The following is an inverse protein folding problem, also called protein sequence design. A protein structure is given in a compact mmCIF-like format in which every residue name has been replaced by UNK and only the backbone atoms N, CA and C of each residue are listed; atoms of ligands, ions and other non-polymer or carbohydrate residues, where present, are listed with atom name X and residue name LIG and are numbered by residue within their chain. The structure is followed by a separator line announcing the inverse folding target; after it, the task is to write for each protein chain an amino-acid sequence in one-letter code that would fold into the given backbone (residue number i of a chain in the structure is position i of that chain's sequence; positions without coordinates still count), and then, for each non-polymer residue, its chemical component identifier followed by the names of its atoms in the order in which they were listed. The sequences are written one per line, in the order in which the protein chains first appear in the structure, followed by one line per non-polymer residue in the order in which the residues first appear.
data_IF_156184170429
#
_entry.id   IF_156184170429
#
_cell.length_a   1.000
_cell.length_b   1.000
_cell.length_c   1.000
_cell.angle_alpha   90.00
_cell.angle_beta   90.00
_cell.angle_gamma   90.00
#
_symmetry.space_group_name_H-M   'P 1'
#
loop_
_entity.id
_entity.type
_entity.pdbx_description
1 polymer ?
#
# COMPACT_ATOMS: atom_id res chain seq x y z
N UNK A 1 12.47 -26.01 38.22
CA UNK A 1 11.59 -25.04 38.78
C UNK A 1 12.12 -23.87 37.82
N UNK A 2 10.98 -23.52 36.85
CA UNK A 2 12.12 -22.37 35.51
C UNK A 2 10.45 -21.22 35.56
N UNK A 3 11.30 -20.06 36.22
CA UNK A 3 10.28 -18.76 36.13
C UNK A 3 9.89 -18.18 34.75
N UNK A 4 9.50 -18.49 34.00
CA UNK A 4 8.72 -17.58 33.22
C UNK A 4 8.61 -15.96 33.28
N UNK A 5 9.93 -15.53 33.05
CA UNK A 5 9.99 -13.70 33.26
C UNK A 5 8.99 -13.27 31.79
N UNK A 6 7.36 -13.34 32.19
CA UNK A 6 6.67 -12.65 31.00
C UNK A 6 6.76 -11.31 31.34
N UNK A 7 7.19 -10.88 30.09
CA UNK A 7 7.44 -9.31 30.12
C UNK A 7 5.74 -8.55 29.49
N UNK A 8 5.22 -7.57 29.98
CA UNK A 8 3.95 -7.20 29.56
C UNK A 8 4.12 -6.81 28.03
N UNK A 9 3.08 -7.80 27.46
CA UNK A 9 3.30 -7.12 26.18
C UNK A 9 2.19 -5.82 25.86
N UNK A 10 2.51 -4.89 25.69
CA UNK A 10 1.74 -3.41 25.50
C UNK A 10 1.54 -3.73 23.83
N UNK A 11 0.02 -4.00 23.65
CA UNK A 11 0.17 -3.91 22.17
C UNK A 11 -0.94 -2.17 21.88
N UNK A 12 -0.41 -2.03 20.88
CA UNK A 12 -1.57 -0.39 20.40
C UNK A 12 -2.62 -0.88 20.39
N UNK A 13 -3.36 0.12 20.81
CA UNK A 13 -4.87 0.00 20.42
C UNK A 13 -5.41 0.18 19.24
N UNK A 14 -4.92 0.61 18.30
CA UNK A 14 -4.80 0.71 16.65
C UNK A 14 -4.80 -0.94 16.02
N UNK A 15 -3.58 -1.50 16.38
CA UNK A 15 -3.38 -2.83 16.13
C UNK A 15 -4.57 -3.65 16.36
N UNK A 16 -5.45 -3.55 17.05
CA UNK A 16 -6.82 -4.14 17.83
C UNK A 16 -7.98 -3.80 16.74
N UNK A 17 -7.48 -2.41 15.97
CA UNK A 17 -8.96 -1.91 15.41
C UNK A 17 -9.56 -1.35 16.21
N UNK A 18 -9.18 -0.65 17.44
CA UNK A 18 -9.81 0.36 18.30
C UNK A 18 -9.18 1.59 17.85
N UNK A 19 -10.20 2.34 18.76
CA UNK A 19 -10.39 3.75 18.43
C UNK A 19 -10.45 4.21 17.09
N UNK A 20 -11.62 3.41 16.61
CA UNK A 20 -12.12 4.11 14.90
C UNK A 20 -11.10 3.45 13.97
N UNK A 21 -9.92 2.96 14.37
CA UNK A 21 -9.17 2.04 12.99
C UNK A 21 -9.53 1.06 12.51
N UNK A 22 -8.88 1.23 11.10
CA UNK A 22 -9.20 -0.59 11.13
C UNK A 22 -7.83 -1.12 11.34
N UNK A 23 -8.02 -2.77 12.20
CA UNK A 23 -6.66 -3.59 12.35
C UNK A 23 -6.07 -4.06 11.13
N UNK A 24 -4.82 -4.06 11.43
CA UNK A 24 -4.20 -4.59 9.79
C UNK A 24 -4.48 -6.01 9.31
N UNK A 25 -4.81 -6.45 9.79
CA UNK A 25 -5.54 -8.03 9.19
C UNK A 25 -6.71 -7.69 8.66
N UNK A 26 -7.16 -6.72 9.05
CA UNK A 26 -8.69 -6.53 8.14
C UNK A 26 -8.81 -5.44 7.57
N UNK A 27 -7.81 -5.06 6.82
CA UNK A 27 -7.87 -4.40 5.71
C UNK A 27 -7.21 -5.10 4.56
N UNK A 28 -7.69 -4.53 3.19
CA UNK A 28 -7.92 -5.44 1.59
C UNK A 28 -5.99 -4.70 1.35
N UNK A 29 -5.24 -5.53 1.00
CA UNK A 29 -4.00 -5.39 0.61
C UNK A 29 -4.42 -5.40 -1.13
N UNK A 30 -4.12 -4.31 -1.42
CA UNK A 30 -4.28 -3.47 -2.69
C UNK A 30 -2.88 -3.34 -3.67
N UNK A 31 -3.20 -3.59 -4.81
CA UNK A 31 -2.01 -3.34 -6.09
C UNK A 31 -2.57 -2.71 -7.04
N UNK A 32 -1.87 -1.70 -7.38
CA UNK A 32 -2.58 -0.83 -8.82
C UNK A 32 -2.05 -0.80 -10.31
N UNK A 33 -2.62 -1.25 -11.02
CA UNK A 33 -2.25 -1.31 -12.44
C UNK A 33 -2.60 -0.06 -13.37
N UNK A 34 -1.50 0.64 -13.96
CA UNK A 34 -2.11 1.85 -14.93
C UNK A 34 -1.82 2.36 -14.37
N UNK A 35 -1.18 3.29 -13.97
CA UNK A 35 -0.67 4.78 -13.38
C UNK A 35 -0.32 6.07 -14.12
N UNK A 36 -1.36 6.48 -14.91
CA UNK A 36 -1.31 7.36 -15.58
C UNK A 36 -2.65 8.28 -15.09
N UNK A 37 -2.69 9.81 -15.48
CA UNK A 37 -3.07 10.81 -15.13
C UNK A 37 -4.34 10.12 -13.97
N UNK A 38 -5.53 9.25 -14.74
CA UNK A 38 -6.95 9.07 -14.08
C UNK A 38 -6.20 7.81 -13.06
N UNK A 39 -5.42 6.57 -13.07
CA UNK A 39 -4.82 5.52 -12.27
C UNK A 39 -4.20 6.21 -11.46
N UNK A 40 -3.46 7.06 -11.23
CA UNK A 40 -2.82 7.73 -9.94
C UNK A 40 -3.75 8.57 -9.10
N UNK A 41 -5.18 9.05 -9.63
CA UNK A 41 -6.02 9.61 -8.83
C UNK A 41 -6.84 9.26 -7.46
N UNK A 42 -7.38 7.43 -8.99
CA UNK A 42 -7.95 6.57 -8.21
C UNK A 42 -7.43 5.71 -7.23
N UNK A 43 -5.98 5.64 -7.54
CA UNK A 43 -5.27 4.73 -6.73
C UNK A 43 -5.16 5.92 -4.95
N UNK A 44 -4.83 7.19 -5.23
CA UNK A 44 -5.07 8.24 -4.38
C UNK A 44 -6.04 8.31 -3.51
N UNK A 45 -7.41 7.78 -4.63
CA UNK A 45 -8.83 7.72 -3.37
C UNK A 45 -8.63 6.80 -2.55
N UNK A 46 -8.42 5.38 -3.27
CA UNK A 46 -8.10 4.07 -2.35
C UNK A 46 -7.39 4.24 -1.13
N UNK A 47 -6.22 4.53 -1.29
CA UNK A 47 -5.12 4.63 -0.23
C UNK A 47 -5.45 5.73 1.08
N UNK A 48 -6.89 6.62 0.41
CA UNK A 48 -7.06 7.01 1.83
C UNK A 48 -8.08 7.14 2.49
N UNK A 49 -8.82 5.37 2.22
CA UNK A 49 -9.61 4.68 2.48
C UNK A 49 -8.99 4.19 3.98
N UNK A 50 -9.32 3.54 4.99
CA UNK A 50 -8.67 2.96 6.39
C UNK A 50 -8.97 1.64 6.22
N UNK A 51 -9.10 1.05 5.34
CA UNK A 51 -9.44 -0.13 5.16
C UNK A 51 -8.63 -0.80 3.95
N UNK A 52 -7.80 -0.05 3.46
CA UNK A 52 -7.05 -0.17 2.18
C UNK A 52 -5.69 0.00 2.32
N UNK A 53 -5.13 -1.02 2.11
CA UNK A 53 -3.28 -0.92 2.26
C UNK A 53 -2.70 -0.92 0.59
N UNK A 54 -2.55 0.12 0.42
CA UNK A 54 -1.66 -0.31 -1.15
C UNK A 54 -0.26 -0.57 -1.07
N UNK A 55 0.01 -1.24 -1.78
CA UNK A 55 1.34 -2.30 -1.31
C UNK A 55 2.57 -2.44 -2.76
N UNK A 56 1.53 -2.28 -3.82
CA UNK A 56 2.25 -2.54 -5.19
C UNK A 56 1.54 -1.77 -6.16
N UNK A 57 2.35 -0.61 -7.31
CA UNK A 57 2.00 -0.30 -8.85
C UNK A 57 2.90 -0.86 -9.55
N UNK A 58 1.95 -1.31 -10.64
CA UNK A 58 2.68 -1.44 -11.97
C UNK A 58 2.13 0.02 -12.77
N UNK A 59 3.23 0.44 -13.95
CA UNK A 59 2.57 0.97 -15.04
C UNK A 59 4.06 -0.07 -16.38
N UNK A 60 3.72 0.53 -17.30
CA UNK A 60 4.75 0.43 -18.35
C UNK A 60 5.91 1.60 -19.01
N UNK A 61 4.97 2.54 -18.97
CA UNK A 61 6.25 3.54 -18.34
C UNK A 61 7.02 3.57 -16.59
N UNK A 62 8.06 4.09 -16.67
CA UNK A 62 8.80 4.25 -15.53
C UNK A 62 8.35 5.49 -14.74
N UNK A 63 8.76 6.32 -15.55
CA UNK A 63 8.10 7.77 -15.67
C UNK A 63 7.35 8.50 -16.44
N UNK A 64 6.33 9.41 -16.27
CA UNK A 64 5.97 10.28 -17.10
C UNK A 64 5.58 11.78 -16.37
N UNK A 65 5.08 12.58 -17.05
CA UNK A 65 4.55 13.41 -16.49
C UNK A 65 2.82 13.87 -17.19
N UNK A 66 1.65 13.46 -16.76
CA UNK A 66 0.37 14.27 -16.51
C UNK A 66 -0.28 14.93 -16.28
N UNK A 67 -0.81 16.03 -16.66
CA UNK A 67 -1.42 17.04 -15.77
C UNK A 67 -0.26 17.81 -14.55
N UNK A 68 0.72 17.99 -14.63
CA UNK A 68 1.71 18.52 -13.51
C UNK A 68 1.71 17.47 -12.29
N UNK A 69 1.63 15.68 -12.76
CA UNK A 69 2.03 14.73 -11.90
C UNK A 69 2.62 14.28 -11.92
N UNK A 70 3.65 13.53 -11.34
CA UNK A 70 4.57 11.96 -11.50
C UNK A 70 3.79 11.12 -11.46
N UNK A 71 3.78 10.78 -12.91
CA UNK A 71 2.43 9.22 -13.07
C UNK A 71 4.17 8.15 -13.80
N UNK A 72 3.51 7.21 -14.20
CA UNK A 72 3.82 5.98 -14.37
C UNK A 72 4.17 4.49 -12.92
N UNK A 73 5.37 3.91 -12.90
CA UNK A 73 5.78 2.73 -11.90
C UNK A 73 6.22 3.56 -10.53
N UNK A 74 7.21 4.39 -11.04
CA UNK A 74 7.85 5.40 -10.06
C UNK A 74 6.89 6.42 -9.11
N UNK A 75 6.14 7.29 -10.07
CA UNK A 75 5.35 8.51 -9.71
C UNK A 75 3.83 7.94 -8.97
N UNK A 76 3.75 6.48 -9.22
CA UNK A 76 2.41 5.83 -8.20
C UNK A 76 3.14 5.68 -7.22
N UNK A 77 4.39 4.78 -7.23
CA UNK A 77 5.11 4.46 -5.84
C UNK A 77 5.78 5.62 -4.79
N UNK A 78 6.15 6.66 -5.38
CA UNK A 78 6.46 7.76 -4.45
C UNK A 78 5.16 8.52 -3.84
N UNK A 79 3.80 8.39 -4.50
CA UNK A 79 2.68 8.80 -3.70
C UNK A 79 2.26 7.81 -2.88
N UNK A 80 2.62 6.84 -3.62
CA UNK A 80 1.52 5.71 -2.01
C UNK A 80 3.01 5.73 -0.76
N UNK A 81 4.75 5.25 -0.75
CA UNK A 81 5.46 5.99 -0.11
C UNK A 81 5.37 7.36 0.50
N UNK A 82 5.25 8.46 -0.13
CA UNK A 82 4.46 9.67 0.76
C UNK A 82 3.07 9.59 1.83
N UNK A 83 2.20 8.34 1.44
CA UNK A 83 1.00 8.38 2.45
C UNK A 83 1.40 7.74 3.05
N UNK A 84 2.30 6.90 3.41
CA UNK A 84 2.40 5.91 4.39
C UNK A 84 3.74 6.30 5.47
N UNK A 85 4.71 7.16 4.59
CA UNK A 85 6.18 7.74 4.94
C UNK A 85 7.16 6.69 5.15
N UNK A 86 6.90 5.94 3.94
CA UNK A 86 7.79 4.53 4.40
C UNK A 86 8.47 4.34 2.97
N UNK A 87 9.21 3.31 2.98
CA UNK A 87 9.67 2.54 1.20
C UNK A 87 8.82 1.59 0.65
N UNK A 88 8.09 0.81 1.43
CA UNK A 88 7.57 -0.74 1.24
C UNK A 88 6.92 -0.69 0.48
N UNK A 89 6.16 0.18 -0.77
CA UNK A 89 5.38 0.11 -1.84
C UNK A 89 6.60 -0.70 -2.99
N UNK A 90 6.41 -1.70 -4.09
CA UNK A 90 6.76 -2.20 -5.05
C UNK A 90 6.45 -1.74 -6.04
N UNK A 91 7.20 -0.88 -7.19
CA UNK A 91 6.92 -0.32 -8.36
C UNK A 91 7.21 -2.15 -9.49
N UNK A 92 7.00 -2.07 -10.04
CA UNK A 92 7.01 -3.25 -11.38
C UNK A 92 6.76 -2.26 -12.62
N UNK A 93 7.52 -3.09 -13.51
CA UNK A 93 7.19 -3.02 -15.36
C UNK A 93 5.99 -3.59 -16.14
N UNK A 94 5.82 -4.73 -15.46
CA UNK A 94 5.06 -6.00 -15.80
C UNK A 94 3.96 -6.17 -14.48
N UNK A 95 2.84 -6.01 -14.90
CA UNK A 95 1.88 -5.84 -14.32
C UNK A 95 1.60 -7.82 -13.74
N UNK A 96 1.89 -8.20 -14.74
CA UNK A 96 2.15 -9.67 -14.40
C UNK A 96 2.40 -10.38 -13.38
N UNK A 97 4.13 -9.41 -12.81
CA UNK A 97 5.02 -9.64 -11.38
C UNK A 97 4.64 -9.18 -10.28
N UNK A 98 3.27 -8.04 -10.58
CA UNK A 98 2.22 -7.63 -9.69
C UNK A 98 1.41 -9.04 -9.67
N UNK A 99 0.97 -9.36 -10.17
CA UNK A 99 0.13 -10.41 -10.11
C UNK A 99 0.18 -11.29 -9.54
N UNK A 100 1.51 -12.01 -9.66
CA UNK A 100 1.59 -13.05 -9.16
C UNK A 100 1.98 -13.12 -7.84
N UNK A 101 1.73 -11.80 -7.45
CA UNK A 101 2.01 -11.94 -5.57
C UNK A 101 0.16 -12.40 -4.98
N UNK A 102 1.25 -13.30 -3.90
CA UNK A 102 0.15 -14.03 -3.18
C UNK A 102 -0.32 -13.03 -1.97
N UNK A 103 0.18 -12.31 -1.44
CA UNK A 103 0.12 -11.32 -0.63
C UNK A 103 -1.15 -9.71 -0.72
N UNK A 104 -1.25 -10.17 -2.02
CA UNK A 104 -2.37 -8.81 -2.73
C UNK A 104 -3.92 -9.46 -2.96
N UNK A 105 -4.77 -8.83 -2.12
CA UNK A 105 -6.40 -9.83 -2.10
C UNK A 105 -7.09 -8.96 -3.53
N UNK A 106 -6.30 -7.96 -3.77
CA UNK A 106 -7.52 -7.03 -5.20
C UNK A 106 -6.39 -6.23 -5.95
N UNK A 107 -6.70 -6.05 -7.03
CA UNK A 107 -6.06 -5.00 -8.25
C UNK A 107 -7.11 -4.61 -9.08
#
# INVERSE_FOLDING_TARGET
AGAAIGFPTVIPSSALGKDGTTAPSNRVVMGFIGIGNRGLGVMQAHINHQDVQGVAVADCHKRHTDRNRACGSEGGKEAVDKKYGNKDCKAYIDFRELCARDDIDAV
#
